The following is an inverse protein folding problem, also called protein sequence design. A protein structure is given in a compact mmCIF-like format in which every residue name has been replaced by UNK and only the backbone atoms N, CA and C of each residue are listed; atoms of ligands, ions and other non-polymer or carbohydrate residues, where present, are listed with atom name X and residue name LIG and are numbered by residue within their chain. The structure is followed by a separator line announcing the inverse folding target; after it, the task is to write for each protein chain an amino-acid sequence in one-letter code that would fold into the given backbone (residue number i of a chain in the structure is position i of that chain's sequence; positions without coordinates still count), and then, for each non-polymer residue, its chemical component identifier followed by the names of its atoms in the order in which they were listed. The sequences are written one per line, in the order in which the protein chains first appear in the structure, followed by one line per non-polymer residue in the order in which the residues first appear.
data_IF_002397915899
#
_entry.id   IF_002397915899
#
_cell.length_a   1.000
_cell.length_b   1.000
_cell.length_c   1.000
_cell.angle_alpha   90.00
_cell.angle_beta   90.00
_cell.angle_gamma   90.00
#
_symmetry.space_group_name_H-M   'P 1'
#
loop_
_entity.id
_entity.type
_entity.pdbx_description
1 polymer ?
#
# COMPACT_ATOMS: atom_id res chain seq x y z
N UNK A 1 -9.30 -59.25 -2.01
CA UNK A 1 -8.60 -59.17 -0.90
C UNK A 1 -8.58 -57.63 0.23
N UNK A 2 -9.57 -57.88 0.66
CA UNK A 2 -10.00 -56.70 1.85
C UNK A 2 -8.17 -56.26 2.79
N UNK A 3 -8.02 -54.85 2.39
CA UNK A 3 -6.68 -54.21 3.11
C UNK A 3 -6.94 -53.89 4.38
N UNK A 4 -6.39 -53.79 5.51
CA UNK A 4 -6.47 -53.53 6.95
C UNK A 4 -6.99 -52.31 7.20
N UNK A 5 -7.50 -52.06 8.09
CA UNK A 5 -8.04 -50.86 8.97
C UNK A 5 -6.65 -49.77 9.26
N UNK A 6 -6.39 -48.94 8.82
CA UNK A 6 -5.79 -47.54 9.63
C UNK A 6 -5.80 -47.77 11.11
N UNK A 7 -5.10 -48.01 12.07
CA UNK A 7 -4.96 -47.53 13.55
C UNK A 7 -4.80 -46.22 13.44
N UNK A 8 -5.60 -45.20 14.07
CA UNK A 8 -5.82 -44.06 14.90
C UNK A 8 -4.99 -43.85 16.04
N UNK A 9 -3.80 -43.63 15.87
CA UNK A 9 -2.90 -43.45 17.00
C UNK A 9 -3.03 -42.16 18.09
N UNK A 10 -3.58 -42.22 18.84
CA UNK A 10 -3.76 -41.25 19.93
C UNK A 10 -2.32 -40.26 20.44
N UNK A 11 -2.09 -39.56 19.73
CA UNK A 11 -1.02 -38.94 20.44
C UNK A 11 -1.31 -38.11 21.52
N UNK A 12 -0.78 -38.54 23.19
CA UNK A 12 -1.39 -37.95 23.75
C UNK A 12 -0.24 -36.37 24.00
N UNK A 13 -1.08 -35.32 23.92
CA UNK A 13 -0.04 -34.29 23.98
C UNK A 13 -0.26 -33.87 25.26
N UNK A 14 0.79 -33.81 26.19
CA UNK A 14 0.77 -33.08 27.45
C UNK A 14 0.78 -31.42 26.97
N UNK A 15 -0.06 -30.55 27.90
CA UNK A 15 -0.41 -29.19 27.77
C UNK A 15 0.35 -29.10 29.52
N UNK A 16 1.30 -28.37 29.47
CA UNK A 16 2.24 -28.06 30.58
C UNK A 16 1.48 -26.56 30.44
N UNK A 17 0.95 -26.24 31.79
CA UNK A 17 0.66 -24.80 32.25
C UNK A 17 1.14 -24.94 33.71
N UNK A 18 1.86 -23.87 33.81
CA UNK A 18 2.41 -23.81 35.31
C UNK A 18 1.39 -23.44 36.07
N UNK A 19 2.08 -23.75 37.48
CA UNK A 19 2.09 -24.13 38.76
C UNK A 19 1.33 -22.45 39.45
N UNK A 20 -0.09 -22.20 39.72
CA UNK A 20 -0.36 -21.26 41.07
C UNK A 20 -0.52 -22.47 42.02
N UNK A 21 0.24 -22.67 42.86
CA UNK A 21 0.08 -22.45 44.24
C UNK A 21 -0.65 -22.37 44.99
N UNK A 22 -2.09 -22.36 45.31
CA UNK A 22 -2.77 -21.85 46.34
C UNK A 22 -3.79 -22.92 47.05
N UNK A 23 -3.22 -23.55 49.07
CA UNK A 23 -3.35 -23.63 48.96
C UNK A 23 -4.55 -24.74 49.43
N UNK A 24 -4.33 -25.77 50.00
CA UNK A 24 -5.53 -26.65 50.36
C UNK A 24 -5.99 -27.05 51.82
N UNK A 25 -7.67 -26.31 52.01
CA UNK A 25 -8.12 -26.54 53.17
C UNK A 25 -9.41 -27.18 53.19
N UNK A 26 -9.28 -28.05 53.72
CA UNK A 26 -10.74 -28.87 54.41
C UNK A 26 -12.02 -28.84 53.91
N UNK A 27 -12.55 -29.84 53.05
CA UNK A 27 -13.10 -30.69 53.90
C UNK A 27 -14.94 -30.09 54.20
N UNK A 28 -15.75 -30.47 53.69
CA UNK A 28 -17.31 -29.75 53.74
C UNK A 28 -18.08 -29.55 52.62
N UNK A 29 -19.21 -30.05 52.43
CA UNK A 29 -20.12 -29.80 51.92
C UNK A 29 -20.62 -29.33 50.80
N UNK A 30 -20.46 -28.90 49.69
CA UNK A 30 -21.07 -27.83 49.24
C UNK A 30 -22.35 -27.55 48.53
N UNK A 31 -23.16 -26.71 49.44
CA UNK A 31 -24.62 -26.53 49.47
C UNK A 31 -24.46 -25.94 48.21
N UNK A 32 -25.71 -25.98 47.76
CA UNK A 32 -26.02 -25.36 45.95
C UNK A 32 -26.07 -24.07 46.52
N UNK A 33 -25.32 -22.84 46.44
CA UNK A 33 -25.82 -21.24 46.79
C UNK A 33 -25.12 -20.80 45.74
N UNK A 34 -26.31 -19.96 44.91
CA UNK A 34 -25.62 -19.22 43.22
C UNK A 34 -24.89 -18.27 43.24
N UNK A 35 -23.16 -18.99 43.09
CA UNK A 35 -22.76 -18.13 43.19
C UNK A 35 -21.90 -18.03 41.38
N UNK A 36 -22.05 -17.33 40.53
CA UNK A 36 -21.61 -16.91 39.36
C UNK A 36 -19.99 -16.59 39.83
N UNK A 37 -19.20 -17.80 39.77
CA UNK A 37 -18.30 -18.13 39.03
C UNK A 37 -17.55 -18.41 38.41
N UNK A 38 -16.93 -17.53 37.68
CA UNK A 38 -16.02 -18.47 36.31
C UNK A 38 -15.73 -19.73 36.60
N UNK A 39 -16.24 -20.75 35.85
CA UNK A 39 -16.23 -21.96 36.09
C UNK A 39 -15.07 -22.08 35.13
N UNK A 40 -14.15 -22.47 35.52
CA UNK A 40 -12.93 -23.15 34.24
C UNK A 40 -13.55 -24.55 33.56
N UNK A 41 -13.78 -24.40 32.28
CA UNK A 41 -13.91 -25.74 31.34
C UNK A 41 -13.33 -26.64 31.52
N UNK A 42 -11.82 -26.28 32.04
CA UNK A 42 -10.70 -27.53 32.33
C UNK A 42 -11.06 -28.10 33.88
N UNK A 43 -11.43 -27.52 34.63
CA UNK A 43 -11.75 -27.97 36.20
C UNK A 43 -13.14 -28.66 36.33
N UNK A 44 -13.97 -28.75 35.05
CA UNK A 44 -14.78 -29.37 34.96
C UNK A 44 -14.89 -31.07 34.66
N UNK A 45 -14.64 -32.18 34.83
CA UNK A 45 -14.79 -33.28 34.58
C UNK A 45 -16.12 -33.38 33.51
N UNK A 46 -15.55 -34.13 32.40
CA UNK A 46 -16.68 -34.48 31.08
C UNK A 46 -17.96 -34.78 31.34
N UNK A 47 -18.30 -35.08 32.27
CA UNK A 47 -19.76 -36.05 33.06
C UNK A 47 -20.68 -34.10 33.34
N UNK A 48 -20.07 -33.31 33.58
CA UNK A 48 -21.01 -32.12 34.71
C UNK A 48 -21.15 -31.34 32.76
N UNK A 49 -19.99 -31.51 32.03
CA UNK A 49 -20.65 -30.48 30.89
C UNK A 49 -21.26 -30.94 29.99
N UNK A 50 -22.34 -32.64 29.97
CA UNK A 50 -23.21 -32.60 29.33
C UNK A 50 -24.21 -32.63 30.11
N UNK A 51 -24.65 -31.42 31.24
CA UNK A 51 -25.69 -31.32 31.90
C UNK A 51 -26.19 -29.88 31.93
N UNK A 52 -24.98 -28.76 31.01
CA UNK A 52 -25.57 -27.59 30.69
C UNK A 52 -26.71 -27.63 29.46
N UNK A 53 -27.22 -26.52 28.97
CA UNK A 53 -27.61 -26.24 28.05
C UNK A 53 -26.88 -26.05 26.92
N UNK A 54 -27.23 -26.77 25.79
CA UNK A 54 -26.38 -26.51 24.55
C UNK A 54 -27.72 -26.63 23.24
N UNK A 55 -27.93 -24.99 23.27
CA UNK A 55 -29.13 -24.68 22.71
C UNK A 55 -29.42 -25.07 20.87
N UNK A 56 -28.24 -25.13 20.30
CA UNK A 56 -28.25 -25.52 18.88
C UNK A 56 -27.68 -27.03 18.41
N UNK A 57 -26.76 -27.68 19.61
CA UNK A 57 -26.57 -28.83 19.74
C UNK A 57 -25.14 -29.47 18.74
N UNK A 58 -24.33 -28.21 19.13
CA UNK A 58 -22.95 -27.98 18.06
C UNK A 58 -21.82 -28.56 18.95
N UNK A 59 -22.43 -28.72 20.45
CA UNK A 59 -20.68 -29.76 21.51
C UNK A 59 -20.42 -28.13 22.63
N UNK A 60 -20.72 -26.94 22.34
CA UNK A 60 -20.51 -25.96 23.04
C UNK A 60 -21.61 -25.96 24.27
N UNK A 61 -21.93 -25.83 25.63
CA UNK A 61 -22.97 -25.53 26.04
C UNK A 61 -22.35 -23.66 25.90
N UNK A 62 -24.06 -23.41 26.13
CA UNK A 62 -24.46 -21.48 25.59
C UNK A 62 -24.06 -20.61 27.00
N UNK A 63 -23.25 -21.34 27.93
CA UNK A 63 -22.58 -20.35 28.98
C UNK A 63 -21.39 -19.99 28.28
N UNK A 64 -20.27 -21.31 27.44
CA UNK A 64 -19.07 -20.82 27.15
C UNK A 64 -19.18 -20.60 25.64
N UNK A 65 -20.57 -20.71 24.45
CA UNK A 65 -21.07 -20.69 23.22
C UNK A 65 -21.12 -19.60 22.69
N UNK A 66 -19.83 -19.19 22.30
CA UNK A 66 -20.20 -17.58 21.56
C UNK A 66 -21.32 -17.50 20.62
N UNK A 67 -21.80 -18.28 19.86
CA UNK A 67 -22.75 -18.27 19.02
C UNK A 67 -24.44 -19.40 19.72
N UNK A 68 -25.00 -18.90 20.89
CA UNK A 68 -25.60 -20.10 21.15
C UNK A 68 -26.78 -20.26 20.59
N UNK A 69 -26.91 -20.47 19.98
CA UNK A 69 -28.42 -21.01 18.72
C UNK A 69 -28.27 -20.87 17.68
N UNK A 70 -26.51 -21.10 16.80
CA UNK A 70 -26.27 -21.24 15.47
C UNK A 70 -24.95 -22.50 15.55
N UNK A 71 -25.53 -23.14 15.17
CA UNK A 71 -24.79 -24.28 15.42
C UNK A 71 -23.20 -24.96 14.66
N UNK A 72 -22.56 -23.46 14.06
CA UNK A 72 -21.82 -23.57 13.27
C UNK A 72 -21.71 -21.81 12.54
N UNK A 73 -20.88 -20.60 13.34
CA UNK A 73 -20.85 -19.63 13.61
C UNK A 73 -20.27 -19.23 12.72
N UNK A 74 -19.28 -19.97 11.47
CA UNK A 74 -18.15 -19.59 10.33
C UNK A 74 -19.50 -19.91 9.00
N UNK A 75 -20.03 -21.22 9.28
CA UNK A 75 -20.89 -22.01 7.86
C UNK A 75 -19.45 -22.09 7.33
N UNK A 76 -18.49 -23.00 7.94
CA UNK A 76 -17.55 -23.92 6.86
C UNK A 76 -18.68 -25.15 7.07
N UNK A 77 -19.57 -25.12 8.03
CA UNK A 77 -19.90 -27.06 7.79
C UNK A 77 -19.36 -27.96 9.25
N UNK A 78 -18.93 -27.29 10.13
CA UNK A 78 -17.71 -27.89 11.12
C UNK A 78 -18.68 -27.40 12.14
N UNK A 79 -19.55 -28.22 13.44
CA UNK A 79 -20.20 -27.45 14.40
C UNK A 79 -19.16 -26.72 15.41
N UNK A 80 -19.49 -25.75 15.92
CA UNK A 80 -18.30 -24.90 16.63
C UNK A 80 -17.80 -26.03 17.84
N UNK A 81 -18.49 -26.73 18.63
CA UNK A 81 -17.90 -27.34 19.68
C UNK A 81 -16.74 -28.46 19.12
N UNK A 82 -16.61 -29.05 17.41
CA UNK A 82 -15.39 -29.36 16.99
C UNK A 82 -14.57 -28.52 16.38
N UNK A 83 -15.03 -27.31 15.94
CA UNK A 83 -14.35 -26.74 15.45
C UNK A 83 -12.75 -25.91 15.61
N UNK A 84 -11.60 -26.24 14.75
CA UNK A 84 -9.99 -25.98 15.12
C UNK A 84 -10.02 -24.17 15.11
N UNK A 85 -11.22 -23.52 14.19
CA UNK A 85 -10.86 -22.55 13.24
C UNK A 85 -11.95 -21.78 13.11
N UNK A 86 -12.19 -21.07 14.41
CA UNK A 86 -13.77 -20.57 14.83
C UNK A 86 -14.44 -19.62 13.30
N UNK A 87 -13.51 -18.74 12.60
CA UNK A 87 -13.79 -17.83 11.87
C UNK A 87 -13.27 -17.90 10.64
N UNK A 88 -12.98 -19.22 10.64
CA UNK A 88 -12.37 -19.66 9.16
C UNK A 88 -11.24 -18.86 8.27
N UNK A 89 -10.62 -18.00 8.99
CA UNK A 89 -9.18 -17.56 8.54
C UNK A 89 -8.73 -17.80 8.40
N UNK A 90 -7.93 -19.37 8.53
CA UNK A 90 -6.72 -20.40 7.96
C UNK A 90 -5.77 -20.01 9.35
N UNK A 91 -5.80 -19.26 10.86
CA UNK A 91 -5.71 -19.44 12.11
C UNK A 91 -6.30 -20.70 12.77
N UNK A 92 -5.70 -21.33 13.51
CA UNK A 92 -6.55 -22.49 14.34
C UNK A 92 -6.74 -21.59 15.66
N UNK A 93 -7.10 -21.80 16.67
CA UNK A 93 -8.08 -21.50 17.65
C UNK A 93 -6.99 -21.30 18.58
N UNK A 94 -5.92 -22.04 18.92
CA UNK A 94 -5.31 -21.80 20.55
C UNK A 94 -3.79 -21.16 19.45
N UNK A 95 -3.85 -20.84 18.61
CA UNK A 95 -2.84 -20.10 17.73
C UNK A 95 -3.48 -18.45 17.15
N UNK A 96 -4.37 -18.43 17.67
CA UNK A 96 -4.83 -17.45 16.62
C UNK A 96 -5.46 -16.13 18.06
N UNK A 97 -4.96 -14.58 17.76
CA UNK A 97 -5.12 -13.69 18.70
C UNK A 97 -6.19 -13.17 18.60
N UNK A 98 -7.40 -13.96 17.25
CA UNK A 98 -8.71 -13.16 17.40
C UNK A 98 -10.03 -14.20 16.95
N UNK A 99 -9.93 -15.16 17.86
CA UNK A 99 -10.81 -16.78 17.52
C UNK A 99 -12.24 -16.79 17.00
N UNK A 100 -12.61 -15.12 17.03
CA UNK A 100 -14.11 -14.99 16.37
C UNK A 100 -14.36 -13.68 15.67
N UNK A 101 -12.76 -13.13 14.87
CA UNK A 101 -12.60 -11.68 13.90
C UNK A 101 -11.74 -12.25 13.16
N UNK A 102 -12.15 -12.81 11.84
CA UNK A 102 -11.18 -13.38 10.31
C UNK A 102 -10.26 -12.64 10.24
N UNK A 103 -10.47 -10.95 10.58
CA UNK A 103 -9.41 -9.78 9.86
C UNK A 103 -9.52 -9.18 11.18
N UNK A 104 -7.84 -8.92 11.76
CA UNK A 104 -8.18 -8.18 12.63
C UNK A 104 -7.80 -6.85 12.76
N UNK A 105 -7.28 -5.95 11.71
CA UNK A 105 -6.74 -4.68 11.47
C UNK A 105 -7.86 -3.94 10.10
N UNK A 106 -8.38 -5.04 9.40
CA UNK A 106 -9.88 -4.77 8.53
C UNK A 106 -9.10 -4.04 7.58
N UNK A 107 -7.84 -4.81 6.92
CA UNK A 107 -7.63 -4.63 5.50
C UNK A 107 -7.73 -5.76 4.22
N UNK A 108 -8.77 -6.48 4.43
CA UNK A 108 -9.59 -7.55 3.20
C UNK A 108 -8.48 -8.88 3.39
N UNK A 109 -7.55 -9.05 3.77
CA UNK A 109 -6.90 -10.12 4.09
C UNK A 109 -7.15 -11.11 5.53
N UNK A 110 -7.28 -12.39 5.04
CA UNK A 110 -7.45 -12.81 6.51
C UNK A 110 -6.18 -13.31 7.29
N UNK A 111 -6.29 -13.41 8.65
CA UNK A 111 -5.05 -13.58 9.22
C UNK A 111 -4.41 -14.84 9.05
N UNK A 112 -4.98 -15.78 9.11
CA UNK A 112 -4.01 -16.68 8.73
C UNK A 112 -3.23 -16.70 7.14
N UNK A 113 -3.73 -15.51 6.69
CA UNK A 113 -3.13 -15.37 4.90
C UNK A 113 -2.07 -14.00 5.14
N UNK A 114 -2.12 -13.13 6.32
CA UNK A 114 -1.94 -11.90 6.28
C UNK A 114 -0.08 -12.01 7.37
N UNK A 115 0.53 -11.26 6.22
CA UNK A 115 1.94 -11.18 7.02
C UNK A 115 1.73 -9.93 8.24
N UNK A 116 0.62 -9.56 8.60
CA UNK A 116 0.95 -7.96 9.19
C UNK A 116 -0.54 -8.09 10.14
N UNK A 117 -1.22 -8.87 10.53
CA UNK A 117 -2.29 -8.94 10.92
C UNK A 117 -2.85 -7.91 12.00
N UNK A 118 -1.98 -6.81 12.42
CA UNK A 118 -2.09 -5.65 13.41
C UNK A 118 -1.89 -4.53 12.74
N UNK A 119 -1.85 -4.41 12.00
CA UNK A 119 -1.97 -3.36 10.62
C UNK A 119 -1.66 -3.49 9.44
N UNK A 120 -3.34 -2.94 9.39
CA UNK A 120 -4.10 -2.45 8.02
C UNK A 120 -3.13 -2.06 6.16
N UNK A 121 -2.39 -1.31 6.93
CA UNK A 121 -1.08 -0.60 6.17
C UNK A 121 0.03 -0.95 6.21
N UNK A 122 1.02 -1.86 5.46
CA UNK A 122 2.06 -2.24 5.63
C UNK A 122 3.15 -1.23 5.42
N UNK A 123 2.88 -0.97 4.28
CA UNK A 123 3.67 0.18 3.86
C UNK A 123 3.48 1.99 3.95
N UNK A 124 2.50 2.00 4.66
CA UNK A 124 2.26 3.36 5.07
C UNK A 124 1.64 4.31 3.74
N UNK A 125 0.83 3.65 2.70
CA UNK A 125 0.95 4.67 1.47
C UNK A 125 -0.48 5.30 1.17
N UNK A 126 -1.42 4.83 2.21
CA UNK A 126 -2.66 5.02 2.70
C UNK A 126 -3.93 4.23 1.97
N UNK A 127 -3.48 3.13 1.42
CA UNK A 127 -3.98 1.74 0.67
C UNK A 127 -3.83 0.51 1.71
N UNK A 128 -4.47 0.25 1.91
CA UNK A 128 -4.93 -1.09 2.62
C UNK A 128 -4.45 -2.41 1.92
N UNK A 129 -3.21 -2.98 2.77
CA UNK A 129 -2.85 -4.37 2.32
C UNK A 129 -3.92 -5.31 1.30
N UNK A 130 -4.81 -5.48 1.69
CA UNK A 130 -5.86 -6.05 0.86
C UNK A 130 -6.14 -5.63 -0.50
N UNK A 131 -6.44 -4.10 -0.48
CA UNK A 131 -6.63 -3.37 -1.33
C UNK A 131 -5.41 -3.20 -2.53
N UNK A 132 -4.47 -3.50 -1.89
CA UNK A 132 -2.45 -3.16 -3.31
C UNK A 132 -2.68 -3.88 -4.26
N UNK A 133 -3.63 -4.29 -4.61
CA UNK A 133 -3.68 -5.17 -5.91
C UNK A 133 -3.64 -4.25 -7.53
N UNK A 134 -2.57 -4.38 -8.08
CA UNK A 134 -2.39 -4.03 -9.66
C UNK A 134 -2.76 -5.16 -10.41
N UNK A 135 -3.29 -4.87 -11.22
CA UNK A 135 -4.01 -6.21 -12.23
C UNK A 135 -3.05 -6.08 -13.34
N UNK A 136 -2.95 -4.71 -13.76
CA UNK A 136 -2.37 -4.68 -15.22
C UNK A 136 -0.91 -4.32 -15.08
N UNK A 137 -0.48 -3.85 -14.01
CA UNK A 137 1.17 -3.76 -13.48
C UNK A 137 1.68 -2.14 -14.03
N UNK A 138 0.96 -1.39 -13.80
CA UNK A 138 0.83 0.35 -14.53
C UNK A 138 1.17 0.81 -13.28
N UNK A 139 1.74 0.22 -11.99
CA UNK A 139 2.28 1.53 -10.74
C UNK A 139 0.87 1.71 -9.90
N UNK A 140 -0.70 2.29 -10.34
CA UNK A 140 -1.92 2.09 -9.84
C UNK A 140 -2.10 1.31 -9.16
N UNK A 141 -2.70 1.37 -7.74
CA UNK A 141 -3.68 -0.13 -7.71
C UNK A 141 -4.53 -0.07 -8.54
N UNK A 142 -5.66 -1.18 -8.29
CA UNK A 142 -6.72 -1.18 -8.72
C UNK A 142 -8.14 -0.70 -7.62
N UNK A 143 -7.64 0.01 -6.92
CA UNK A 143 -8.84 0.18 -6.07
C UNK A 143 -8.62 2.04 -6.24
N UNK A 144 -7.44 2.53 -6.68
CA UNK A 144 -7.32 3.93 -7.07
C UNK A 144 -7.48 4.59 -8.76
N UNK A 145 -6.60 3.07 -9.77
CA UNK A 145 -6.81 3.08 -11.08
C UNK A 145 -8.16 3.19 -11.56
N UNK A 146 -7.84 3.99 -12.52
CA UNK A 146 -9.10 4.62 -13.19
C UNK A 146 -9.37 3.56 -14.44
N UNK A 147 -8.14 2.58 -14.75
CA UNK A 147 -9.14 1.49 -15.96
C UNK A 147 -7.95 0.64 -15.57
N UNK A 148 -8.32 -0.57 -14.87
CA UNK A 148 -7.70 -1.27 -13.63
C UNK A 148 -6.86 -2.14 -14.95
N UNK A 149 -7.24 -2.87 -16.09
CA UNK A 149 -6.95 -3.83 -16.75
C UNK A 149 -6.23 -3.15 -18.31
N UNK A 150 -6.29 -1.63 -18.11
CA UNK A 150 -5.57 -1.34 -19.03
C UNK A 150 -4.10 -0.40 -19.06
N UNK A 151 -2.85 -0.73 -19.08
CA UNK A 151 -1.59 -0.03 -18.24
C UNK A 151 -1.31 1.40 -18.77
N UNK A 152 -1.86 1.13 -19.82
CA UNK A 152 -1.30 2.06 -20.95
C UNK A 152 -2.84 2.77 -21.71
N UNK A 153 -2.92 3.34 -21.31
CA UNK A 153 -4.89 4.15 -22.04
C UNK A 153 -4.68 4.88 -23.61
N UNK A 154 -3.44 5.55 -23.35
CA UNK A 154 -3.63 6.64 -24.31
C UNK A 154 -2.13 5.74 -25.35
N UNK A 155 -2.04 4.89 -25.43
CA UNK A 155 -0.79 4.28 -26.01
C UNK A 155 0.71 4.63 -26.22
N UNK A 156 1.12 5.58 -25.59
CA UNK A 156 2.39 6.35 -26.01
C UNK A 156 3.30 5.79 -25.00
N UNK A 157 3.54 4.53 -24.90
CA UNK A 157 4.20 3.44 -24.00
C UNK A 157 4.90 3.86 -22.80
N UNK A 158 4.18 5.04 -21.84
CA UNK A 158 4.59 5.07 -20.79
C UNK A 158 3.13 4.37 -20.06
N UNK A 159 3.61 3.82 -19.15
CA UNK A 159 2.88 3.07 -18.00
C UNK A 159 1.82 4.43 -17.58
N UNK A 160 0.50 4.70 -17.51
CA UNK A 160 -0.69 5.58 -16.59
C UNK A 160 -0.03 5.40 -15.10
N UNK A 161 0.39 4.89 -14.11
CA UNK A 161 0.61 5.13 -13.08
C UNK A 161 2.27 5.30 -13.08
N UNK A 162 2.74 5.82 -13.82
CA UNK A 162 4.48 6.49 -14.52
C UNK A 162 3.89 7.62 -14.99
N UNK A 163 2.99 8.10 -15.03
CA UNK A 163 2.74 9.46 -16.23
C UNK A 163 2.87 10.94 -14.78
N UNK A 164 2.58 10.51 -13.86
CA UNK A 164 2.68 11.66 -12.82
C UNK A 164 3.94 12.18 -12.87
N UNK A 165 3.28 13.91 -13.35
CA UNK A 165 4.39 15.22 -13.30
C UNK A 165 4.40 16.15 -12.20
N UNK A 166 5.11 15.89 -11.43
CA UNK A 166 5.14 17.21 -10.34
C UNK A 166 5.16 18.08 -9.98
N UNK A 167 5.72 18.78 -10.92
CA UNK A 167 5.94 20.00 -10.86
C UNK A 167 5.13 20.86 -12.13
N UNK A 168 4.86 20.19 -13.04
CA UNK A 168 3.98 20.62 -14.21
C UNK A 168 5.00 21.08 -15.17
N UNK A 169 5.80 20.33 -15.73
CA UNK A 169 6.87 20.83 -16.58
C UNK A 169 6.64 20.20 -17.96
N UNK A 170 5.36 18.92 -18.11
CA UNK A 170 5.31 18.37 -19.17
C UNK A 170 6.62 16.70 -19.60
N UNK A 171 7.19 16.96 -18.42
CA UNK A 171 7.78 15.83 -18.69
C UNK A 171 7.52 14.41 -17.44
N UNK A 172 7.02 13.59 -17.71
CA UNK A 172 6.88 12.70 -16.65
C UNK A 172 7.85 12.36 -15.67
N UNK A 173 7.77 12.37 -14.26
CA UNK A 173 8.55 12.09 -13.09
C UNK A 173 9.71 10.96 -13.64
N UNK A 174 9.06 9.66 -14.20
CA UNK A 174 9.91 8.54 -14.87
C UNK A 174 11.13 8.68 -15.83
N UNK A 175 10.51 10.41 -16.68
CA UNK A 175 11.65 10.54 -16.95
C UNK A 175 12.55 11.59 -17.32
N UNK A 176 11.90 12.17 -16.03
CA UNK A 176 12.36 13.79 -15.75
C UNK A 176 14.00 14.02 -14.41
N UNK A 177 14.85 14.38 -14.48
CA UNK A 177 16.06 14.23 -14.22
C UNK A 177 15.83 15.48 -12.94
N UNK A 178 14.69 16.15 -13.09
CA UNK A 178 14.32 18.25 -11.90
C UNK A 178 12.84 17.41 -11.93
N UNK A 179 12.23 16.38 -11.40
CA UNK A 179 10.53 16.35 -10.48
C UNK A 179 10.48 16.52 -9.98
N UNK A 180 11.29 17.64 -9.43
CA UNK A 180 10.17 18.59 -8.18
C UNK A 180 10.85 20.26 -8.86
N UNK A 181 11.17 20.38 -10.17
CA UNK A 181 11.68 21.66 -10.27
C UNK A 181 11.12 21.80 -11.80
N UNK A 182 10.52 23.09 -11.67
CA UNK A 182 9.94 23.39 -13.13
C UNK A 182 10.57 23.87 -14.06
N UNK A 183 11.58 24.47 -13.88
CA UNK A 183 12.61 24.80 -14.58
C UNK A 183 13.77 24.65 -13.94
N UNK A 184 14.93 23.91 -13.99
CA UNK A 184 15.69 23.63 -13.56
C UNK A 184 16.68 24.84 -13.84
N UNK A 185 16.91 25.73 -14.73
CA UNK A 185 17.81 26.25 -15.59
C UNK A 185 17.64 27.49 -14.95
N UNK A 186 16.14 27.93 -14.75
CA UNK A 186 16.00 29.25 -13.81
C UNK A 186 16.28 30.19 -15.57
N UNK A 187 15.41 29.82 -16.55
CA UNK A 187 15.73 30.84 -17.93
C UNK A 187 13.91 31.11 -18.01
N UNK A 188 13.11 30.67 -16.92
CA UNK A 188 11.67 31.02 -17.43
C UNK A 188 10.90 30.39 -18.60
N UNK A 189 11.33 28.92 -18.76
CA UNK A 189 10.69 28.14 -19.65
C UNK A 189 10.54 26.71 -18.92
N UNK A 190 9.29 25.82 -18.71
CA UNK A 190 9.39 24.60 -18.23
C UNK A 190 10.55 23.87 -18.60
N UNK A 191 10.76 22.67 -18.18
CA UNK A 191 11.86 21.76 -18.72
C UNK A 191 11.22 21.05 -19.82
N UNK A 192 9.60 20.51 -19.98
CA UNK A 192 9.42 19.99 -20.78
C UNK A 192 9.28 20.43 -22.09
N UNK A 193 9.04 21.88 -21.98
CA UNK A 193 9.13 22.89 -23.28
C UNK A 193 10.58 23.34 -23.60
N UNK A 194 11.89 22.88 -22.86
CA UNK A 194 13.26 23.35 -23.28
C UNK A 194 14.26 22.19 -23.69
N UNK A 195 14.33 22.31 -24.87
CA UNK A 195 15.54 21.49 -25.36
C UNK A 195 16.64 21.34 -24.59
N UNK A 196 16.80 22.36 -24.15
CA UNK A 196 18.69 22.12 -23.01
C UNK A 196 18.27 22.30 -21.52
N UNK A 197 17.05 22.09 -21.20
CA UNK A 197 17.03 21.68 -19.78
C UNK A 197 17.93 21.38 -19.00
N UNK A 198 18.64 20.08 -19.31
CA UNK A 198 19.91 19.61 -18.50
C UNK A 198 20.93 19.67 -18.52
N UNK A 199 21.45 21.12 -19.53
CA UNK A 199 22.57 21.59 -19.37
C UNK A 199 23.49 21.21 -20.44
N UNK A 200 23.19 19.98 -21.02
CA UNK A 200 23.92 18.95 -21.63
C UNK A 200 24.62 19.58 -23.02
N UNK A 201 24.29 20.66 -22.97
CA UNK A 201 24.55 21.42 -24.50
C UNK A 201 25.33 23.03 -23.80
N UNK A 202 26.51 23.69 -24.27
CA UNK A 202 26.64 25.31 -24.45
C UNK A 202 25.66 25.69 -24.93
N UNK A 203 24.25 26.38 -24.91
CA UNK A 203 23.31 26.93 -25.26
C UNK A 203 23.61 27.84 -26.99
N UNK A 204 22.14 27.99 -26.67
CA UNK A 204 21.83 29.11 -28.28
C UNK A 204 20.52 28.95 -28.39
N UNK A 205 19.53 29.40 -27.73
CA UNK A 205 18.93 30.54 -27.94
C UNK A 205 17.41 30.40 -28.35
N UNK A 206 16.19 30.85 -27.43
CA UNK A 206 15.31 32.10 -27.80
C UNK A 206 14.74 32.33 -26.21
N UNK A 207 14.25 33.32 -26.22
CA UNK A 207 13.39 34.25 -25.07
C UNK A 207 13.91 33.65 -23.61
N UNK A 208 14.85 32.88 -23.50
CA UNK A 208 15.09 33.28 -21.48
C UNK A 208 16.75 33.73 -21.23
N UNK A 209 17.73 33.16 -22.57
CA UNK A 209 18.66 32.17 -22.34
C UNK A 209 20.14 33.11 -23.13
N UNK A 210 19.16 33.84 -24.10
CA UNK A 210 20.49 35.01 -24.96
C UNK A 210 19.49 36.23 -25.28
N UNK A 211 20.34 37.01 -24.01
CA UNK A 211 19.94 38.69 -24.41
C UNK A 211 19.81 38.95 -25.51
N UNK A 212 18.98 39.61 -26.81
CA UNK A 212 19.12 40.26 -27.78
C UNK A 212 18.85 41.70 -27.31
N UNK A 213 19.36 42.55 -26.69
CA UNK A 213 19.10 43.65 -25.44
C UNK A 213 18.30 44.65 -26.70
N UNK A 214 18.82 45.24 -27.93
CA UNK A 214 18.28 45.87 -28.60
C UNK A 214 18.10 45.08 -30.21
N UNK A 215 17.31 43.86 -29.75
CA UNK A 215 16.76 43.49 -31.00
C UNK A 215 16.93 43.41 -32.56
N UNK A 216 18.47 43.64 -32.30
CA UNK A 216 19.26 43.50 -33.86
C UNK A 216 19.08 42.31 -34.52
N UNK A 217 19.18 40.93 -33.68
CA UNK A 217 19.09 40.11 -34.89
C UNK A 217 20.46 39.39 -34.44
N UNK A 218 21.48 40.31 -33.92
CA UNK A 218 22.23 39.57 -33.27
C UNK A 218 21.98 39.10 -31.27
N UNK A 219 22.68 38.70 -30.72
CA UNK A 219 22.85 37.87 -29.25
C UNK A 219 23.79 39.07 -28.69
N UNK A 220 23.51 39.62 -27.53
CA UNK A 220 24.69 40.76 -26.79
C UNK A 220 26.03 39.96 -26.39
N UNK A 221 26.09 38.44 -26.83
CA UNK A 221 27.56 38.00 -26.56
C UNK A 221 27.97 37.76 -27.70
N UNK A 222 27.50 37.88 -28.97
CA UNK A 222 27.92 38.42 -30.17
C UNK A 222 27.99 39.50 -30.80
N UNK A 223 26.73 40.54 -30.08
CA UNK A 223 27.08 41.52 -31.03
C UNK A 223 28.25 42.97 -30.05
N UNK A 224 28.48 43.13 -31.11
CA UNK A 224 29.85 44.17 -31.19
C UNK A 224 29.34 45.30 -30.21
N UNK A 225 27.86 45.77 -29.93
CA UNK A 225 27.37 46.72 -29.02
C UNK A 225 25.76 46.18 -28.79
N UNK A 226 25.64 45.12 -27.39
CA UNK A 226 24.55 45.24 -27.22
C UNK A 226 23.20 45.85 -26.59
N UNK A 227 23.70 47.20 -27.17
CA UNK A 227 22.04 47.90 -26.44
C UNK A 227 22.45 49.11 -27.71
N UNK A 228 22.69 48.89 -28.81
CA UNK A 228 22.96 49.91 -30.12
C UNK A 228 22.60 48.87 -31.35
N UNK A 229 21.36 48.78 -31.79
CA UNK A 229 20.65 48.02 -33.11
C UNK A 229 21.55 48.32 -34.16
N UNK A 230 22.68 49.19 -34.42
CA UNK A 230 23.31 49.25 -35.41
C UNK A 230 24.92 50.02 -35.30
N UNK A 231 25.78 49.57 -35.03
CA UNK A 231 26.81 49.72 -34.00
C UNK A 231 27.80 51.26 -34.84
N UNK A 232 28.09 50.84 -36.13
CA UNK A 232 28.70 51.21 -37.29
C UNK A 232 27.54 52.94 -38.04
N UNK A 233 26.30 52.87 -37.63
CA UNK A 233 25.54 54.04 -37.87
C UNK A 233 24.96 54.02 -39.52
N UNK A 234 25.67 53.12 -40.26
CA UNK A 234 25.36 52.85 -41.45
C UNK A 234 23.80 52.56 -42.23
N UNK A 235 23.23 52.19 -41.18
CA UNK A 235 21.86 51.98 -41.35
C UNK A 235 20.83 50.70 -41.40
N UNK A 236 22.33 49.36 -41.82
CA UNK A 236 21.92 48.22 -41.03
C UNK A 236 21.56 47.38 -39.51
N UNK A 237 20.75 46.98 -39.61
CA UNK A 237 21.56 46.01 -37.70
C UNK A 237 22.47 45.28 -37.68
N UNK A 238 23.40 45.33 -36.85
CA UNK A 238 24.46 44.51 -36.87
C UNK A 238 24.16 42.82 -37.09
N UNK A 239 22.48 42.17 -36.73
CA UNK A 239 22.23 41.07 -36.88
C UNK A 239 22.03 40.74 -38.47
N UNK A 240 22.62 41.69 -39.55
CA UNK A 240 22.08 41.41 -40.97
C UNK A 240 23.32 42.52 -41.46
N UNK A 241 24.02 42.41 -41.05
CA UNK A 241 25.59 43.60 -41.90
C UNK A 241 26.80 42.57 -41.84
N UNK A 242 27.59 42.52 -43.09
CA UNK A 242 28.46 41.44 -43.17
C UNK A 242 29.58 42.46 -42.18
N UNK A 243 29.38 43.51 -42.08
CA UNK A 243 30.72 44.23 -41.38
C UNK A 243 30.05 45.04 -40.60
N UNK A 244 29.73 44.88 -39.45
CA UNK A 244 28.65 45.54 -38.12
C UNK A 244 29.86 46.58 -37.16
N UNK A 245 30.87 46.67 -37.83
CA UNK A 245 31.97 48.10 -37.52
C UNK A 245 32.81 48.71 -38.60
N UNK A 246 32.27 48.31 -39.53
CA UNK A 246 32.68 49.57 -40.66
C UNK A 246 31.45 50.01 -42.01
N UNK A 247 31.08 51.04 -41.33
CA UNK A 247 30.09 52.22 -42.37
C UNK A 247 29.86 52.42 -43.68
N UNK A 248 31.24 51.54 -44.33
CA UNK A 248 31.18 51.54 -45.83
C UNK A 248 31.02 50.51 -46.36
N UNK A 249 30.83 49.09 -45.61
CA UNK A 249 30.48 47.91 -46.17
C UNK A 249 29.17 47.20 -45.21
N UNK A 250 28.78 46.78 -46.38
CA UNK A 250 27.48 45.65 -45.81
C UNK A 250 27.13 44.17 -45.90
#
# INVERSE_FOLDING_TARGET
MPLPPRRAACVAGSLLVAALMVGCGSSGNLQLAGALLPVDPNSLGTGQLSSLVDSDGDGLPDIVDPWPFDPDGDGDGIPDGMDADLDDDYLINPLDPAPLNPNIDGDGILDGLDEHIFNADANNDGIPDGLQQDYDGDGSVDAVDSNPVNPDVNENLILDGLEEDFDGDGIVNALDPHPDNLDANGNGIPDGDDADYDESRPFAGVDGEFPDSDNDGLRDALDPDPFNPDTDGDGFPDGVDDAPLDPNVN
#
